data_IF_418393727894
#
_entry.id   IF_418393727894
#
_cell.length_a   1.000
_cell.length_b   1.000
_cell.length_c   1.000
_cell.angle_alpha   90.00
_cell.angle_beta   90.00
_cell.angle_gamma   90.00
#
_symmetry.space_group_name_H-M   'P 1'
#
loop_
_entity.id
_entity.type
_entity.pdbx_description
1 polymer ?
#
# COMPACT_ATOMS: atom_id res chain seq x y z
N UNK A 1 -23.40 -26.28 38.67
CA UNK A 1 -22.79 -24.83 38.03
C UNK A 1 -22.57 -23.67 38.53
N UNK A 2 -23.69 -23.63 39.11
CA UNK A 2 -24.35 -22.34 39.54
C UNK A 2 -23.11 -21.87 41.07
N UNK A 3 -23.40 -22.49 42.24
CA UNK A 3 -22.32 -22.30 43.17
C UNK A 3 -20.38 -21.74 42.82
N UNK A 4 -20.01 -22.85 41.93
CA UNK A 4 -19.02 -22.28 41.08
C UNK A 4 -18.21 -20.89 40.96
N UNK A 5 -19.75 -20.79 40.17
CA UNK A 5 -19.66 -19.17 39.60
C UNK A 5 -20.18 -18.32 40.13
N UNK A 6 -20.67 -18.48 41.68
CA UNK A 6 -20.66 -17.93 42.78
C UNK A 6 -19.75 -17.03 42.95
N UNK A 7 -19.19 -18.64 43.47
CA UNK A 7 -17.60 -18.10 44.46
C UNK A 7 -16.58 -17.61 43.37
N UNK A 8 -16.89 -17.97 42.18
CA UNK A 8 -15.25 -17.18 41.19
C UNK A 8 -15.61 -15.63 41.25
N UNK A 9 -17.27 -15.31 40.95
CA UNK A 9 -17.17 -13.98 41.00
C UNK A 9 -17.16 -13.44 42.13
N UNK A 10 -17.48 -13.98 43.35
CA UNK A 10 -16.90 -12.94 44.68
C UNK A 10 -15.34 -12.72 44.63
N UNK A 11 -14.63 -14.29 44.56
CA UNK A 11 -12.89 -14.37 44.56
C UNK A 11 -12.34 -12.98 43.19
N UNK A 12 -13.18 -12.66 42.47
CA UNK A 12 -12.89 -11.99 41.44
C UNK A 12 -13.43 -10.65 41.82
N UNK A 13 -14.17 -10.20 42.43
CA UNK A 13 -14.54 -8.98 43.09
C UNK A 13 -13.37 -8.71 44.03
N UNK A 14 -13.43 -9.58 44.93
CA UNK A 14 -12.07 -9.49 46.47
C UNK A 14 -10.36 -8.57 45.01
N UNK A 15 -10.72 -9.12 43.64
CA UNK A 15 -9.49 -8.55 43.29
C UNK A 15 -9.67 -7.36 42.28
N UNK A 16 -11.13 -6.79 42.57
CA UNK A 16 -11.51 -5.67 41.69
C UNK A 16 -11.59 -5.83 40.42
N UNK A 17 -11.60 -7.11 40.35
CA UNK A 17 -12.42 -7.53 38.16
C UNK A 17 -13.99 -7.72 38.66
N UNK A 18 -14.52 -6.93 37.52
CA UNK A 18 -15.67 -6.61 37.47
C UNK A 18 -16.18 -8.33 36.31
N UNK A 19 -17.11 -8.74 37.37
CA UNK A 19 -17.62 -9.86 36.25
C UNK A 19 -19.26 -10.04 36.26
N UNK A 20 -19.73 -10.31 35.23
CA UNK A 20 -21.35 -10.48 35.20
C UNK A 20 -21.84 -11.97 34.75
N UNK A 21 -22.92 -12.12 35.54
CA UNK A 21 -23.09 -13.86 34.76
C UNK A 21 -24.55 -13.40 33.94
N UNK A 22 -24.29 -14.25 32.65
CA UNK A 22 -25.30 -14.21 31.62
C UNK A 22 -25.40 -15.46 31.11
N UNK A 23 -27.05 -15.87 30.80
CA UNK A 23 -27.29 -17.02 30.15
C UNK A 23 -26.82 -16.86 28.86
N UNK A 24 -27.30 -18.04 28.07
CA UNK A 24 -26.98 -17.80 26.69
C UNK A 24 -28.07 -16.98 25.78
N UNK A 25 -29.20 -16.70 26.51
CA UNK A 25 -30.26 -16.42 25.67
C UNK A 25 -30.11 -15.02 25.73
N UNK A 26 -29.41 -14.58 26.94
CA UNK A 26 -29.20 -13.36 26.79
C UNK A 26 -28.16 -12.51 26.45
N UNK A 27 -26.98 -13.57 25.84
CA UNK A 27 -25.53 -13.15 25.65
C UNK A 27 -25.87 -12.29 24.15
N UNK A 28 -26.94 -12.75 23.50
CA UNK A 28 -26.50 -12.05 21.68
C UNK A 28 -27.28 -10.73 22.48
N UNK A 29 -28.09 -9.95 23.29
CA UNK A 29 -28.33 -8.98 23.27
C UNK A 29 -27.27 -8.22 24.19
N UNK A 30 -26.55 -8.55 24.90
CA UNK A 30 -25.78 -8.08 25.82
C UNK A 30 -24.17 -7.74 24.91
N UNK A 31 -24.37 -8.89 24.02
CA UNK A 31 -22.90 -8.27 23.21
C UNK A 31 -23.27 -7.55 22.08
N UNK A 32 -24.51 -7.01 21.20
CA UNK A 32 -24.36 -5.95 20.76
C UNK A 32 -24.34 -4.29 21.66
N UNK A 33 -24.29 -4.14 22.73
CA UNK A 33 -23.95 -3.28 23.62
C UNK A 33 -22.56 -3.41 23.90
N UNK A 34 -21.48 -4.30 24.15
CA UNK A 34 -20.38 -4.38 24.30
C UNK A 34 -19.52 -4.12 22.76
N UNK A 35 -20.07 -4.50 21.99
CA UNK A 35 -19.75 -4.06 20.14
C UNK A 35 -19.86 -2.20 20.22
N UNK A 36 -20.93 -1.94 20.59
CA UNK A 36 -21.32 -0.76 20.06
C UNK A 36 -20.59 0.07 21.30
N UNK A 37 -19.81 -0.06 22.20
CA UNK A 37 -19.33 0.64 23.18
C UNK A 37 -17.54 0.27 22.98
N UNK A 38 -17.37 -0.33 22.53
CA UNK A 38 -15.77 -1.02 21.56
C UNK A 38 -15.16 -1.68 23.40
N UNK A 39 -15.67 -2.42 24.12
CA UNK A 39 -15.45 -3.04 25.06
C UNK A 39 -15.02 -4.60 24.40
N UNK A 40 -13.58 -5.04 24.78
CA UNK A 40 -13.77 -6.59 24.17
C UNK A 40 -13.86 -7.29 25.42
N UNK A 41 -14.80 -8.06 25.31
CA UNK A 41 -14.78 -8.39 26.62
C UNK A 41 -14.19 -10.04 26.99
N UNK A 42 -13.71 -10.48 28.39
CA UNK A 42 -13.26 -12.53 28.33
C UNK A 42 -14.67 -12.90 28.56
N UNK A 43 -15.09 -13.34 27.59
CA UNK A 43 -16.32 -14.52 28.01
C UNK A 43 -15.90 -16.16 28.82
N UNK A 44 -15.84 -16.33 29.67
CA UNK A 44 -15.54 -17.42 30.12
C UNK A 44 -17.20 -18.57 30.26
N UNK A 45 -17.10 -19.52 29.49
CA UNK A 45 -17.87 -20.52 29.07
C UNK A 45 -17.19 -21.98 29.91
N UNK A 46 -18.93 -22.22 30.47
CA UNK A 46 -18.45 -23.32 31.77
C UNK A 46 -19.79 -24.36 30.39
N UNK A 47 -18.60 -25.51 29.88
CA UNK A 47 -19.74 -26.46 29.73
C UNK A 47 -19.79 -27.98 30.22
N UNK A 48 -20.60 -28.45 30.47
CA UNK A 48 -20.31 -29.97 31.14
C UNK A 48 -21.28 -31.04 30.40
N UNK A 49 -22.37 -30.63 29.67
CA UNK A 49 -23.51 -31.30 28.76
C UNK A 49 -23.40 -31.33 27.53
N UNK A 50 -23.81 -32.38 26.73
CA UNK A 50 -23.93 -31.95 25.07
C UNK A 50 -25.18 -30.85 24.64
N UNK A 51 -26.24 -30.87 25.91
CA UNK A 51 -27.39 -29.62 25.61
C UNK A 51 -26.15 -28.67 25.83
N UNK A 52 -25.47 -28.05 26.82
CA UNK A 52 -25.15 -26.85 27.23
C UNK A 52 -24.08 -26.23 25.63
N UNK A 53 -23.25 -27.28 25.50
CA UNK A 53 -22.28 -27.31 24.24
C UNK A 53 -23.40 -26.60 22.82
N UNK A 54 -24.54 -27.66 22.55
CA UNK A 54 -25.26 -27.80 21.97
C UNK A 54 -26.31 -25.85 21.70
N UNK A 55 -26.06 -25.80 22.73
CA UNK A 55 -26.97 -23.75 23.04
C UNK A 55 -25.80 -23.25 23.21
N UNK A 56 -24.80 -23.31 23.43
CA UNK A 56 -23.77 -22.80 23.31
C UNK A 56 -23.40 -22.39 21.52
N UNK A 57 -23.42 -23.98 20.99
CA UNK A 57 -23.24 -23.61 19.35
C UNK A 57 -24.26 -22.91 18.84
N UNK A 58 -25.64 -23.20 19.62
CA UNK A 58 -26.56 -22.31 18.43
C UNK A 58 -26.17 -20.54 18.61
N UNK A 59 -25.81 -20.13 20.02
CA UNK A 59 -25.65 -18.71 19.93
C UNK A 59 -24.40 -18.13 19.42
N UNK A 60 -22.94 -18.89 19.53
CA UNK A 60 -22.17 -18.40 18.59
C UNK A 60 -22.17 -18.08 16.79
N UNK A 61 -23.32 -19.03 16.83
CA UNK A 61 -23.94 -18.74 15.27
C UNK A 61 -24.27 -17.36 15.17
N UNK A 62 -24.91 -17.24 15.89
CA UNK A 62 -26.29 -15.57 16.15
C UNK A 62 -25.23 -14.60 15.84
N UNK A 63 -23.74 -14.50 17.28
CA UNK A 63 -23.17 -13.78 17.56
C UNK A 63 -22.37 -13.68 16.35
N UNK A 64 -22.39 -11.65 15.53
CA UNK A 64 -21.35 -11.97 14.84
C UNK A 64 -20.81 -10.54 14.76
N UNK A 65 -19.40 -10.00 14.75
CA UNK A 65 -18.14 -11.28 14.25
C UNK A 65 -18.20 -11.62 15.70
N UNK A 66 -17.77 -13.33 15.68
CA UNK A 66 -17.58 -13.99 16.78
C UNK A 66 -15.88 -13.75 17.45
N UNK A 67 -15.09 -13.26 16.23
CA UNK A 67 -13.41 -12.76 16.91
C UNK A 67 -13.40 -11.78 17.39
N UNK A 68 -14.64 -10.84 17.73
CA UNK A 68 -14.62 -9.67 18.55
C UNK A 68 -14.03 -10.17 20.55
N UNK A 69 -14.80 -10.53 21.08
CA UNK A 69 -14.97 -10.96 22.47
C UNK A 69 -13.21 -11.93 22.36
N UNK A 70 -13.12 -12.08 23.28
CA UNK A 70 -11.73 -13.82 24.08
C UNK A 70 -12.64 -14.65 24.64
N UNK A 71 -12.91 -15.87 24.31
CA UNK A 71 -13.51 -16.69 24.28
C UNK A 71 -12.31 -17.74 25.09
N UNK A 72 -12.92 -17.90 26.84
CA UNK A 72 -12.40 -19.16 27.41
C UNK A 72 -13.26 -19.80 27.78
N UNK A 73 -13.53 -21.33 27.29
CA UNK A 73 -14.36 -22.57 27.35
C UNK A 73 -13.70 -23.95 27.88
N UNK A 74 -14.12 -23.83 29.14
CA UNK A 74 -13.95 -24.70 29.94
C UNK A 74 -14.95 -25.99 30.22
N UNK A 75 -14.56 -27.23 29.61
CA UNK A 75 -15.36 -28.25 30.00
C UNK A 75 -15.28 -29.02 31.44
N UNK A 76 -16.12 -28.96 31.75
CA UNK A 76 -16.35 -29.44 33.51
C UNK A 76 -16.22 -30.92 33.45
N UNK A 77 -15.39 -31.49 34.14
CA UNK A 77 -15.54 -32.88 34.91
C UNK A 77 -16.83 -33.18 35.76
N UNK A 78 -17.45 -34.40 35.55
CA UNK A 78 -18.76 -34.99 36.03
C UNK A 78 -18.99 -36.15 36.25
N UNK A 79 -20.02 -36.43 37.30
CA UNK A 79 -19.70 -37.68 37.89
C UNK A 79 -20.23 -39.59 37.23
N UNK A 80 -21.03 -38.23 35.73
CA UNK A 80 -21.51 -39.63 35.26
C UNK A 80 -20.05 -39.98 34.26
N UNK A 81 -19.04 -39.62 33.86
CA UNK A 81 -18.09 -39.88 32.91
C UNK A 81 -18.11 -38.29 32.31
N UNK A 82 -17.34 -38.55 31.15
CA UNK A 82 -16.77 -37.34 30.52
C UNK A 82 -17.06 -37.54 29.18
N UNK A 83 -18.71 -37.14 28.89
CA UNK A 83 -19.46 -37.89 27.22
C UNK A 83 -18.65 -36.63 26.42
N UNK A 84 -18.09 -35.51 26.68
CA UNK A 84 -17.72 -34.66 25.41
C UNK A 84 -15.64 -34.43 25.75
N UNK A 85 -15.35 -35.62 26.20
CA UNK A 85 -13.83 -35.72 26.59
C UNK A 85 -12.90 -35.94 25.26
N UNK A 86 -14.02 -36.52 23.55
CA UNK A 86 -13.12 -36.85 22.70
C UNK A 86 -13.42 -35.41 21.76
N UNK A 87 -14.40 -34.97 21.67
CA UNK A 87 -14.96 -33.25 21.30
C UNK A 87 -14.09 -32.35 21.39
N UNK A 88 -13.35 -32.36 23.27
CA UNK A 88 -12.89 -31.61 23.30
C UNK A 88 -11.41 -31.77 23.09
N UNK A 89 -10.29 -33.18 22.91
CA UNK A 89 -9.46 -33.14 22.65
C UNK A 89 -9.31 -33.25 21.10
N UNK A 90 -10.17 -33.84 20.46
CA UNK A 90 -10.00 -33.59 18.91
C UNK A 90 -11.19 -33.49 18.20
N UNK A 91 -11.25 -32.21 18.31
CA UNK A 91 -12.59 -31.55 17.53
C UNK A 91 -12.13 -31.38 16.12
N UNK A 92 -12.97 -32.48 15.34
CA UNK A 92 -13.16 -32.07 13.93
C UNK A 92 -14.10 -31.32 13.18
N UNK A 93 -15.08 -31.10 13.70
CA UNK A 93 -16.00 -30.03 13.26
C UNK A 93 -16.01 -28.90 13.88
N UNK A 94 -16.11 -27.60 12.80
CA UNK A 94 -16.49 -26.61 13.28
C UNK A 94 -17.79 -26.10 14.15
N UNK A 95 -17.99 -26.78 15.12
CA UNK A 95 -18.96 -26.60 15.80
C UNK A 95 -19.76 -25.38 15.91
N UNK A 96 -18.65 -24.23 16.62
CA UNK A 96 -18.92 -23.42 17.50
C UNK A 96 -19.10 -22.06 16.81
N UNK A 97 -18.77 -22.07 15.07
CA UNK A 97 -18.84 -21.56 13.99
C UNK A 97 -17.65 -20.53 14.09
N UNK A 98 -15.86 -20.86 14.71
CA UNK A 98 -15.16 -20.24 15.02
C UNK A 98 -13.96 -19.86 13.59
N UNK A 99 -13.70 -17.93 13.44
CA UNK A 99 -13.29 -17.67 12.20
C UNK A 99 -11.55 -17.76 12.61
N UNK A 100 -10.75 -17.34 11.42
CA UNK A 100 -9.38 -17.20 11.62
C UNK A 100 -8.84 -16.28 12.55
N UNK A 101 -9.65 -15.47 13.31
CA UNK A 101 -9.55 -14.21 14.06
C UNK A 101 -9.72 -14.30 15.28
N UNK A 102 -10.44 -15.69 15.13
CA UNK A 102 -11.28 -15.96 16.39
C UNK A 102 -10.55 -16.34 17.56
N UNK A 103 -10.46 -15.76 18.60
CA UNK A 103 -9.57 -15.79 20.28
C UNK A 103 -10.28 -16.68 20.94
N UNK A 104 -10.27 -18.55 20.66
CA UNK A 104 -11.19 -18.79 21.65
C UNK A 104 -10.23 -19.68 22.48
N UNK A 105 -10.10 -19.79 23.63
CA UNK A 105 -8.84 -20.83 24.58
C UNK A 105 -10.05 -21.77 24.77
N UNK A 106 -9.63 -22.96 25.25
CA UNK A 106 -9.87 -24.51 25.28
C UNK A 106 -9.42 -25.03 26.54
N UNK A 107 -9.96 -25.04 27.39
CA UNK A 107 -9.39 -26.39 28.96
C UNK A 107 -10.27 -27.34 29.09
N UNK A 108 -9.76 -28.66 28.17
CA UNK A 108 -10.08 -30.09 28.04
C UNK A 108 -10.51 -30.44 29.61
N UNK A 109 -11.30 -30.46 30.56
CA UNK A 109 -11.17 -31.37 31.62
C UNK A 109 -9.78 -30.77 33.04
N UNK A 110 -9.58 -31.75 33.54
CA UNK A 110 -8.04 -32.11 33.92
C UNK A 110 -6.94 -32.33 33.10
N UNK A 111 -7.20 -31.57 31.79
CA UNK A 111 -5.97 -31.56 31.00
C UNK A 111 -5.11 -30.32 31.27
N UNK A 112 -4.50 -29.86 32.24
CA UNK A 112 -3.28 -28.66 31.93
C UNK A 112 -2.80 -27.68 30.73
N UNK A 113 -3.48 -28.04 29.99
CA UNK A 113 -3.06 -27.64 28.41
C UNK A 113 -4.51 -26.24 28.03
N UNK A 114 -3.84 -25.27 28.00
CA UNK A 114 -4.70 -24.09 27.14
C UNK A 114 -4.61 -24.29 25.48
N UNK A 115 -5.77 -24.65 24.85
CA UNK A 115 -5.32 -25.10 23.50
C UNK A 115 -6.39 -24.03 22.73
N UNK A 116 -5.85 -23.39 21.58
CA UNK A 116 -6.54 -22.62 20.71
C UNK A 116 -7.59 -22.86 19.93
N UNK A 117 -8.63 -22.51 19.83
CA UNK A 117 -9.33 -23.41 18.14
C UNK A 117 -9.63 -22.55 17.88
N UNK A 118 -9.29 -22.72 15.90
CA UNK A 118 -10.03 -21.61 15.18
C UNK A 118 -10.36 -22.72 13.75
N UNK A 119 -11.14 -21.59 13.40
CA UNK A 119 -10.96 -22.29 11.81
C UNK A 119 -10.67 -21.80 10.37
N UNK A 120 -10.46 -21.75 9.42
CA UNK A 120 -10.39 -21.21 8.19
C UNK A 120 -10.94 -20.88 7.60
N UNK A 121 -11.32 -21.55 5.93
CA UNK A 121 -12.36 -21.51 5.19
C UNK A 121 -13.15 -22.72 5.42
N UNK A 122 -13.12 -23.95 5.98
CA UNK A 122 -13.15 -25.07 6.20
C UNK A 122 -14.45 -25.31 7.24
N UNK A 123 -15.25 -26.15 7.23
CA UNK A 123 -15.80 -26.47 8.31
C UNK A 123 -15.25 -27.68 9.88
N UNK A 124 -13.78 -27.01 9.48
CA UNK A 124 -13.38 -27.97 10.67
C UNK A 124 -12.37 -27.22 11.55
N UNK A 125 -12.28 -27.70 12.77
CA UNK A 125 -11.63 -27.21 13.87
C UNK A 125 -9.80 -27.30 13.61
N UNK A 126 -9.00 -26.63 14.03
CA UNK A 126 -8.09 -26.52 14.18
C UNK A 126 -7.57 -26.17 15.44
N UNK A 127 -6.27 -26.64 16.36
CA UNK A 127 -6.15 -26.53 17.06
C UNK A 127 -4.82 -26.30 17.43
N UNK A 128 -4.19 -25.18 18.54
CA UNK A 128 -2.86 -25.06 18.85
C UNK A 128 -2.63 -24.94 20.15
N UNK A 129 -1.81 -25.86 20.84
CA UNK A 129 -1.11 -25.93 22.35
C UNK A 129 -0.80 -24.84 22.39
N UNK A 130 -0.83 -23.49 23.52
CA UNK A 130 -0.69 -21.94 23.83
C UNK A 130 0.14 -22.39 24.86
N UNK A 131 -0.36 -22.88 25.83
CA UNK A 131 -0.23 -22.61 27.12
C UNK A 131 -0.31 -23.87 28.29
N UNK A 132 0.74 -24.11 28.99
CA UNK A 132 0.11 -24.86 30.21
C UNK A 132 -0.30 -24.31 31.40
N UNK A 133 -0.96 -24.57 31.98
CA UNK A 133 -1.82 -23.87 33.32
C UNK A 133 -1.32 -25.10 34.28
N UNK A 134 -1.19 -24.66 35.24
CA UNK A 134 -1.59 -24.97 36.84
C UNK A 134 -1.49 -24.43 38.14
N UNK A 135 -2.55 -24.97 39.08
CA UNK A 135 -2.65 -23.93 40.12
C UNK A 135 -1.45 -23.19 41.32
N UNK A 136 -0.53 -24.10 40.74
CA UNK A 136 1.08 -23.87 41.80
C UNK A 136 1.57 -23.07 41.01
N UNK A 137 2.15 -23.08 39.67
CA UNK A 137 3.45 -22.28 38.41
C UNK A 137 2.29 -21.55 37.82
N UNK A 138 1.05 -21.26 37.88
CA UNK A 138 -0.28 -20.29 36.55
C UNK A 138 0.39 -20.48 35.66
N UNK A 139 0.09 -19.48 34.70
CA UNK A 139 0.41 -20.08 33.39
C UNK A 139 1.56 -19.74 32.70
N UNK A 140 2.29 -20.92 32.11
CA UNK A 140 3.40 -20.77 31.50
C UNK A 140 3.24 -21.17 30.08
N UNK A 141 3.43 -19.91 29.01
CA UNK A 141 2.92 -20.22 27.82
C UNK A 141 4.39 -20.56 26.94
N UNK A 142 4.05 -21.45 26.16
CA UNK A 142 4.68 -22.49 25.23
C UNK A 142 5.35 -21.89 24.07
N UNK A 143 5.22 -20.45 24.18
CA UNK A 143 5.08 -19.65 22.53
C UNK A 143 5.37 -18.65 22.74
N UNK A 144 6.24 -17.47 22.04
CA UNK A 144 6.01 -15.77 22.12
C UNK A 144 5.90 -15.76 21.06
N UNK A 145 5.28 -16.22 19.74
CA UNK A 145 4.40 -15.69 19.04
C UNK A 145 3.57 -15.31 18.78
N UNK A 146 2.78 -14.56 18.11
CA UNK A 146 1.53 -13.79 17.67
C UNK A 146 0.94 -14.47 17.23
N UNK A 147 -0.70 -13.98 17.09
CA UNK A 147 -1.98 -14.92 16.68
C UNK A 147 -1.55 -15.52 15.26
N UNK A 148 -1.25 -14.47 14.25
CA UNK A 148 -0.97 -15.24 13.47
C UNK A 148 0.05 -15.68 12.62
N UNK A 149 1.06 -15.51 13.59
CA UNK A 149 2.44 -16.34 13.60
C UNK A 149 2.45 -17.89 13.49
N UNK A 150 1.56 -18.03 14.62
CA UNK A 150 1.01 -19.69 15.06
C UNK A 150 -0.28 -20.13 14.24
N UNK A 151 -0.70 -19.45 13.16
CA UNK A 151 -1.97 -19.94 12.27
C UNK A 151 -1.29 -19.44 10.76
N UNK A 152 -0.03 -19.89 10.31
CA UNK A 152 0.50 -19.93 9.41
C UNK A 152 0.44 -20.80 8.59
N UNK A 153 -0.35 -21.67 8.67
CA UNK A 153 -0.32 -22.94 7.58
C UNK A 153 -2.01 -22.67 7.65
N UNK A 154 -2.24 -23.27 6.07
CA UNK A 154 -3.58 -23.18 5.38
C UNK A 154 -3.76 -24.77 5.50
N UNK A 155 -2.87 -25.69 5.32
CA UNK A 155 -3.45 -27.13 5.48
C UNK A 155 -3.49 -27.25 4.00
N UNK A 156 -2.73 -26.81 2.74
CA UNK A 156 -3.23 -27.29 1.55
C UNK A 156 -4.02 -26.74 0.91
N UNK A 157 -4.73 -25.36 2.01
CA UNK A 157 -6.27 -25.13 0.82
C UNK A 157 -6.07 -24.23 -0.43
N UNK A 158 -7.07 -24.13 -1.02
CA UNK A 158 -7.29 -23.84 -2.78
C UNK A 158 -7.79 -22.09 -3.02
N UNK A 159 -6.50 -21.56 -3.23
CA UNK A 159 -6.38 -20.33 -3.40
C UNK A 159 -6.91 -19.79 -5.07
N UNK A 160 -8.08 -19.45 -5.00
CA UNK A 160 -8.46 -19.02 -6.13
C UNK A 160 -7.50 -17.55 -7.03
N UNK A 161 -6.99 -17.26 -7.78
CA UNK A 161 -6.36 -15.85 -8.07
C UNK A 161 -6.75 -15.08 -9.33
N UNK A 162 -7.78 -13.98 -8.77
CA UNK A 162 -7.75 -13.70 -10.28
C UNK A 162 -6.25 -12.44 -10.44
N UNK A 163 -6.05 -12.40 -11.85
CA UNK A 163 -4.98 -12.19 -12.57
C UNK A 163 -5.40 -10.84 -14.09
N UNK A 164 -5.04 -9.82 -14.22
CA UNK A 164 -5.22 -8.81 -15.22
C UNK A 164 -4.10 -9.00 -16.31
N UNK A 165 -4.59 -9.62 -17.88
CA UNK A 165 -4.09 -9.53 -18.78
C UNK A 165 -2.61 -8.47 -19.18
N UNK A 166 -2.10 -8.49 -20.22
CA UNK A 166 -0.20 -7.91 -19.98
C UNK A 166 -0.49 -6.72 -18.61
N UNK A 167 -0.82 -6.91 -17.95
CA UNK A 167 -0.60 -6.46 -16.41
C UNK A 167 1.43 -6.28 -16.46
N UNK A 168 1.98 -5.03 -15.71
CA UNK A 168 3.45 -4.86 -15.81
C UNK A 168 3.77 -6.07 -14.28
N UNK A 169 4.81 -6.43 -14.14
CA UNK A 169 5.32 -7.42 -13.48
C UNK A 169 4.61 -8.55 -13.07
N UNK A 170 3.77 -8.83 -13.92
CA UNK A 170 3.47 -10.38 -14.25
C UNK A 170 3.46 -11.30 -15.50
N UNK A 171 3.54 -12.27 -15.77
CA UNK A 171 3.78 -12.84 -16.66
C UNK A 171 2.92 -13.96 -16.60
N UNK A 172 1.98 -14.40 -18.03
CA UNK A 172 1.46 -15.97 -17.69
C UNK A 172 2.36 -16.57 -19.08
N UNK A 173 2.75 -17.52 -18.33
CA UNK A 173 3.02 -18.96 -19.22
C UNK A 173 3.05 -20.44 -18.71
N UNK A 174 1.86 -20.69 -20.26
CA UNK A 174 1.64 -21.90 -20.18
C UNK A 174 0.89 -22.41 -18.93
N UNK A 175 0.05 -21.71 -18.33
CA UNK A 175 -0.70 -21.84 -17.57
C UNK A 175 -0.22 -21.71 -15.76
N UNK A 176 0.93 -21.10 -16.02
CA UNK A 176 1.65 -20.51 -14.36
C UNK A 176 2.09 -18.80 -14.61
N UNK A 177 1.79 -18.37 -13.26
CA UNK A 177 1.88 -16.87 -13.04
C UNK A 177 3.50 -16.69 -13.18
N UNK A 178 4.09 -16.05 -13.39
CA UNK A 178 5.49 -15.68 -13.34
C UNK A 178 5.65 -13.86 -13.18
N UNK A 179 6.59 -13.64 -13.21
CA UNK A 179 7.30 -12.33 -12.90
C UNK A 179 7.31 -11.78 -11.23
N UNK A 180 7.43 -10.89 -11.12
CA UNK A 180 7.58 -10.51 -10.04
C UNK A 180 6.29 -10.37 -8.55
N UNK A 181 5.42 -10.18 -8.77
CA UNK A 181 3.93 -10.34 -8.49
C UNK A 181 3.64 -12.12 -8.23
N UNK A 182 4.16 -13.00 -9.33
CA UNK A 182 3.84 -14.28 -9.43
C UNK A 182 4.69 -15.25 -8.77
N UNK A 183 6.44 -14.70 -8.61
CA UNK A 183 7.32 -15.44 -7.73
C UNK A 183 6.24 -15.30 -6.56
N UNK A 184 6.39 -13.92 -6.45
CA UNK A 184 5.60 -13.70 -4.66
C UNK A 184 4.64 -14.54 -4.38
N UNK A 185 3.84 -14.49 -5.33
CA UNK A 185 2.64 -15.81 -4.98
C UNK A 185 3.59 -17.10 -4.43
N UNK A 186 3.89 -17.85 -4.99
CA UNK A 186 4.59 -18.71 -5.30
C UNK A 186 5.28 -19.13 -3.70
N UNK A 187 6.13 -17.80 -3.10
CA UNK A 187 6.87 -18.19 -1.92
C UNK A 187 5.75 -18.00 -0.86
N UNK A 188 4.86 -17.02 -1.08
CA UNK A 188 3.76 -17.04 -0.08
C UNK A 188 3.45 -18.54 -0.21
N UNK A 189 2.91 -19.45 -1.08
CA UNK A 189 1.99 -20.31 -1.23
C UNK A 189 2.92 -21.50 -0.44
N UNK A 190 4.41 -21.37 -0.65
CA UNK A 190 5.41 -22.71 0.24
C UNK A 190 4.99 -22.17 1.77
N UNK A 191 5.41 -20.99 1.63
CA UNK A 191 5.60 -20.49 3.36
C UNK A 191 4.19 -21.05 4.20
N UNK A 192 3.45 -20.76 3.39
CA UNK A 192 1.93 -20.59 4.15
C UNK A 192 1.14 -22.33 4.03
N UNK A 193 1.67 -22.86 3.24
CA UNK A 193 0.98 -23.83 2.74
C UNK A 193 -0.28 -23.73 2.17
N UNK A 194 -0.69 -23.51 0.86
CA UNK A 194 -1.71 -23.13 0.13
C UNK A 194 -1.28 -23.59 -1.54
N UNK A 195 -2.32 -24.29 -2.18
CA UNK A 195 -2.31 -24.09 -3.63
C UNK A 195 -2.97 -23.12 -4.46
N UNK A 196 -2.22 -23.08 -5.35
CA UNK A 196 -3.32 -21.64 -6.09
C UNK A 196 -4.00 -22.38 -7.46
N UNK A 197 -4.77 -21.96 -7.53
CA UNK A 197 -5.62 -21.58 -8.46
C UNK A 197 -5.86 -20.43 -9.73
N UNK A 198 -4.77 -20.77 -10.41
CA UNK A 198 -4.86 -19.21 -11.55
C UNK A 198 -6.11 -19.20 -12.69
N UNK A 199 -7.05 -18.01 -11.99
CA UNK A 199 -8.20 -18.09 -12.99
C UNK A 199 -7.88 -17.14 -14.37
N UNK A 200 -9.11 -17.76 -15.29
CA UNK A 200 -8.19 -16.72 -16.50
C UNK A 200 -8.17 -15.09 -16.64
N UNK A 201 -7.21 -14.75 -17.04
CA UNK A 201 -6.82 -13.42 -17.29
C UNK A 201 -7.99 -12.87 -17.43
N UNK A 202 -8.31 -11.14 -16.96
CA UNK A 202 -9.65 -10.76 -17.20
C UNK A 202 -8.41 -9.38 -17.80
N UNK A 203 -9.76 -8.62 -18.68
CA UNK A 203 -9.33 -7.48 -19.48
C UNK A 203 -8.51 -6.27 -18.71
N UNK A 204 -9.25 -6.36 -17.62
CA UNK A 204 -8.85 -4.62 -16.98
C UNK A 204 -8.85 -5.43 -15.51
N UNK A 205 -8.08 -4.04 -14.51
CA UNK A 205 -7.89 -4.17 -13.13
C UNK A 205 -9.49 -4.18 -12.29
N UNK A 206 -10.40 -3.76 -13.15
CA UNK A 206 -11.84 -3.15 -12.69
C UNK A 206 -12.29 -1.87 -11.86
N UNK A 207 -13.40 -1.40 -12.73
CA UNK A 207 -13.71 0.24 -12.42
C UNK A 207 -15.48 -0.24 -12.36
N UNK A 208 -16.10 0.67 -11.40
CA UNK A 208 -17.08 0.42 -11.30
C UNK A 208 -18.81 0.91 -12.37
N UNK A 209 -19.32 0.00 -12.78
CA UNK A 209 -20.28 0.26 -14.14
C UNK A 209 -21.23 0.91 -13.58
N UNK A 210 -21.38 2.46 -13.91
CA UNK A 210 -23.01 2.16 -13.74
C UNK A 210 -23.86 2.13 -14.38
N UNK A 211 -23.92 1.59 -15.50
CA UNK A 211 -25.43 1.09 -16.33
C UNK A 211 -25.90 -0.26 -15.58
N UNK A 212 -24.28 -1.29 -15.09
CA UNK A 212 -24.75 -2.55 -14.76
C UNK A 212 -24.78 -2.39 -13.09
N UNK A 213 -24.33 -1.52 -12.63
CA UNK A 213 -23.79 -1.59 -10.98
C UNK A 213 -22.92 -2.43 -10.34
N UNK A 214 -22.09 -2.68 -10.74
CA UNK A 214 -21.18 -3.96 -10.67
C UNK A 214 -19.84 -3.53 -10.91
N UNK A 215 -18.57 -4.07 -10.15
CA UNK A 215 -17.34 -3.69 -10.28
C UNK A 215 -17.23 -4.88 -11.74
N UNK A 216 -16.40 -4.47 -12.52
CA UNK A 216 -15.76 -5.25 -13.68
C UNK A 216 -14.22 -5.57 -13.13
N UNK A 217 -13.84 -6.29 -14.24
CA UNK A 217 -12.33 -6.86 -14.15
C UNK A 217 -12.04 -7.43 -12.90
N UNK A 218 -11.16 -7.71 -12.46
CA UNK A 218 -10.17 -8.48 -11.60
C UNK A 218 -10.88 -7.72 -9.95
N UNK A 219 -11.10 -6.53 -9.63
CA UNK A 219 -11.71 -6.52 -8.48
C UNK A 219 -13.35 -6.66 -8.62
N UNK A 220 -14.30 -6.98 -10.04
CA UNK A 220 -15.42 -7.87 -10.18
C UNK A 220 -15.36 -8.73 -9.21
N UNK A 221 -14.49 -9.86 -10.11
CA UNK A 221 -13.90 -11.08 -9.39
C UNK A 221 -13.64 -11.47 -7.89
N UNK A 222 -13.07 -10.30 -7.40
CA UNK A 222 -13.10 -10.50 -5.74
C UNK A 222 -14.54 -10.23 -5.21
N UNK A 223 -14.88 -8.94 -5.33
CA UNK A 223 -16.60 -8.47 -5.11
C UNK A 223 -17.58 -9.72 -5.25
N UNK A 224 -17.66 -10.07 -5.98
CA UNK A 224 -18.34 -11.54 -6.48
C UNK A 224 -17.88 -12.80 -5.71
N UNK A 225 -16.91 -13.08 -5.46
CA UNK A 225 -16.27 -14.19 -4.64
C UNK A 225 -16.08 -15.21 -5.25
N UNK A 226 -15.59 -14.32 -6.86
CA UNK A 226 -15.25 -15.74 -7.94
C UNK A 226 -13.74 -16.29 -7.46
N UNK A 227 -13.03 -14.91 -7.28
CA UNK A 227 -11.77 -14.69 -6.76
C UNK A 227 -11.34 -14.64 -4.95
N UNK A 228 -10.58 -15.57 -4.71
CA UNK A 228 -9.60 -15.15 -3.16
C UNK A 228 -8.63 -13.70 -3.20
N UNK A 229 -7.92 -14.07 -4.16
CA UNK A 229 -6.81 -13.12 -3.70
C UNK A 229 -6.34 -12.24 -5.90
N UNK A 230 -6.47 -10.78 -5.86
CA UNK A 230 -6.15 -10.57 -7.06
C UNK A 230 -4.92 -10.44 -7.01
N UNK A 231 -3.88 -10.83 -8.16
CA UNK A 231 -2.58 -10.62 -7.85
C UNK A 231 -2.15 -10.13 -9.09
N UNK A 232 -2.15 -8.07 -9.17
CA UNK A 232 -1.72 -7.75 -10.27
C UNK A 232 -0.97 -5.98 -9.60
N UNK A 233 -0.64 -5.22 -10.92
CA UNK A 233 -0.02 -4.11 -10.28
C UNK A 233 -1.30 -2.96 -10.05
N UNK A 234 -2.31 -3.49 -9.08
CA UNK A 234 -3.35 -2.95 -8.29
C UNK A 234 -2.86 -1.49 -7.95
N UNK A 235 -3.22 -0.41 -8.33
CA UNK A 235 -3.27 0.77 -7.98
C UNK A 235 -4.49 1.14 -6.89
N UNK A 236 -3.63 1.52 -5.64
CA UNK A 236 -4.64 1.85 -4.10
C UNK A 236 -5.43 2.86 -4.19
N UNK A 237 -6.88 2.70 -4.09
CA UNK A 237 -7.50 4.02 -4.57
C UNK A 237 -9.19 4.12 -3.43
N UNK A 238 -9.37 4.96 -3.21
CA UNK A 238 -10.27 5.14 -1.91
C UNK A 238 -11.33 4.51 -2.56
N UNK A 239 -11.60 4.63 -3.42
CA UNK A 239 -13.10 3.75 -4.32
C UNK A 239 -12.84 2.53 -4.24
N UNK A 240 -11.75 1.99 -4.88
CA UNK A 240 -11.62 0.29 -4.75
C UNK A 240 -11.21 -0.44 -3.08
N UNK A 241 -10.78 0.80 -2.09
CA UNK A 241 -10.55 0.77 -0.58
C UNK A 241 -11.91 0.11 -0.05
N UNK A 242 -13.09 0.58 -0.68
CA UNK A 242 -14.52 0.07 0.02
C UNK A 242 -14.84 -1.06 -0.28
N UNK A 243 -14.69 -1.61 -0.96
CA UNK A 243 -15.23 -3.02 -1.79
C UNK A 243 -14.01 -3.89 -1.58
N UNK A 244 -12.63 -3.97 -1.69
CA UNK A 244 -11.81 -4.91 -1.33
C UNK A 244 -10.74 -4.29 -0.17
N UNK A 245 -10.07 -5.50 0.20
CA UNK A 245 -9.20 -5.10 0.86
C UNK A 245 -7.93 -5.16 0.61
N UNK A 246 -6.50 -4.20 0.92
CA UNK A 246 -5.16 -4.14 -0.25
C UNK A 246 -4.27 -5.11 1.01
N UNK A 247 -3.19 -5.80 1.14
CA UNK A 247 -1.66 -6.13 1.63
C UNK A 247 -1.08 -4.61 1.77
N UNK A 248 -0.45 -4.82 2.20
CA UNK A 248 0.76 -3.70 2.39
C UNK A 248 1.45 -2.91 1.36
N UNK A 249 1.38 -1.94 0.80
CA UNK A 249 1.58 -1.31 -0.57
C UNK A 249 3.61 -1.88 -0.97
N UNK A 250 3.22 -2.81 -2.23
CA UNK A 250 4.65 -3.33 -2.13
C UNK A 250 5.65 -2.43 -3.20
N UNK A 251 5.18 -1.66 -3.99
CA UNK A 251 5.85 -0.61 -4.62
C UNK A 251 4.94 0.24 -4.77
N UNK A 252 5.94 2.04 -4.43
CA UNK A 252 5.19 3.48 -4.16
C UNK A 252 5.83 3.74 -5.98
N UNK A 253 4.78 3.67 -6.74
CA UNK A 253 4.64 4.65 -7.81
C UNK A 253 3.93 6.27 -7.87
N UNK A 254 4.57 7.04 -8.76
CA UNK A 254 4.34 8.11 -9.16
C UNK A 254 3.93 8.76 -10.08
N UNK A 255 2.69 8.88 -10.47
CA UNK A 255 2.26 9.69 -12.36
C UNK A 255 3.65 10.29 -12.73
N UNK A 256 3.52 10.10 -13.85
CA UNK A 256 4.90 10.33 -14.94
C UNK A 256 3.77 10.75 -16.05
N UNK A 257 3.98 11.72 -17.04
CA UNK A 257 3.67 11.82 -18.09
C UNK A 257 4.81 11.42 -18.92
N UNK A 258 4.79 10.86 -20.34
CA UNK A 258 5.31 10.15 -21.06
C UNK A 258 5.09 10.69 -22.65
N UNK A 259 5.85 11.60 -22.89
CA UNK A 259 5.99 12.03 -24.26
C UNK A 259 6.91 11.87 -24.99
N UNK A 260 6.62 11.48 -26.07
CA UNK A 260 7.81 11.51 -27.68
C UNK A 260 9.40 12.90 -27.27
N UNK A 261 10.06 12.58 -27.22
CA UNK A 261 11.05 13.29 -27.38
C UNK A 261 11.28 14.01 -28.31
N UNK A 262 10.90 15.51 -28.17
CA UNK A 262 11.35 16.48 -29.78
C UNK A 262 12.36 16.20 -30.38
N UNK A 263 12.05 16.06 -31.81
CA UNK A 263 13.53 15.58 -32.76
C UNK A 263 13.90 16.94 -33.29
N UNK A 264 13.66 17.81 -32.70
CA UNK A 264 14.30 19.42 -33.73
C UNK A 264 14.80 19.99 -32.36
N UNK A 265 16.57 20.09 -32.32
CA UNK A 265 17.26 20.78 -31.83
C UNK A 265 17.25 22.13 -32.30
N UNK A 266 16.18 22.76 -32.53
CA UNK A 266 15.77 24.23 -33.30
C UNK A 266 16.97 24.88 -32.83
N UNK A 267 17.83 25.64 -33.84
CA UNK A 267 19.13 26.59 -33.24
C UNK A 267 18.37 27.69 -33.07
N UNK A 268 17.68 28.17 -32.10
CA UNK A 268 17.55 29.33 -31.61
C UNK A 268 18.70 30.82 -31.66
N UNK A 269 18.29 31.58 -32.44
CA UNK A 269 18.93 32.81 -32.74
C UNK A 269 19.59 33.31 -31.38
N UNK A 270 18.72 32.88 -30.06
CA UNK A 270 19.31 33.25 -29.19
C UNK A 270 20.48 32.87 -28.51
N UNK A 271 20.93 31.48 -29.10
CA UNK A 271 22.30 30.97 -28.92
C UNK A 271 23.67 32.11 -29.40
N UNK A 272 23.69 32.96 -30.34
CA UNK A 272 24.50 33.84 -30.45
C UNK A 272 24.80 34.49 -29.50
N UNK A 273 23.94 34.81 -28.85
CA UNK A 273 24.03 36.00 -27.58
C UNK A 273 24.51 35.52 -26.32
N UNK A 274 24.00 33.94 -26.10
CA UNK A 274 24.05 33.28 -25.26
C UNK A 274 25.99 33.16 -24.36
N UNK A 275 26.62 33.17 -25.33
CA UNK A 275 27.86 32.96 -25.54
C UNK A 275 28.55 33.69 -24.15
N UNK A 276 27.57 34.83 -23.83
CA UNK A 276 28.02 36.08 -22.70
C UNK A 276 26.96 36.00 -21.94
N UNK A 277 27.17 36.55 -20.91
CA UNK A 277 26.17 37.04 -19.73
C UNK A 277 25.47 38.42 -20.21
N UNK A 278 24.21 38.80 -19.96
CA UNK A 278 24.01 40.12 -20.48
C UNK A 278 24.52 41.13 -19.52
N UNK A 279 25.17 41.28 -18.40
CA UNK A 279 25.90 41.89 -17.67
C UNK A 279 27.28 42.03 -18.20
N UNK A 280 28.36 40.94 -18.90
CA UNK A 280 29.30 40.87 -19.90
C UNK A 280 28.83 41.49 -21.01
N UNK A 281 27.57 41.98 -21.67
CA UNK A 281 27.59 42.56 -22.72
C UNK A 281 27.39 44.05 -22.13
N UNK A 282 26.53 44.16 -21.53
CA UNK A 282 26.84 45.01 -21.12
C UNK A 282 27.87 46.20 -20.71
N UNK A 283 28.88 45.45 -20.15
CA UNK A 283 30.16 45.97 -19.51
C UNK A 283 31.24 45.70 -21.21
N UNK A 284 30.88 45.33 -21.93
CA UNK A 284 31.65 45.22 -23.22
C UNK A 284 31.30 46.67 -23.86
N UNK A 285 29.80 47.48 -23.58
CA UNK A 285 29.77 48.66 -24.35
C UNK A 285 30.28 49.55 -23.69
N UNK A 286 29.96 49.65 -22.50
CA UNK A 286 30.56 50.78 -21.79
C UNK A 286 31.66 50.68 -21.55
N UNK A 287 32.89 49.34 -21.92
CA UNK A 287 34.38 49.71 -22.02
C UNK A 287 34.85 50.24 -23.24
N UNK A 288 33.52 49.45 -24.77
CA UNK A 288 33.86 50.70 -25.75
C UNK A 288 33.77 51.79 -25.65
N UNK A 289 32.65 52.25 -25.77
CA UNK A 289 32.19 53.79 -24.84
C UNK A 289 32.99 54.68 -24.02
N UNK A 290 33.36 54.08 -22.96
CA UNK A 290 34.47 54.85 -21.86
C UNK A 290 36.08 55.21 -22.69
N UNK A 291 36.23 54.00 -23.08
CA UNK A 291 37.81 54.08 -24.01
C UNK A 291 37.56 55.27 -25.24
N UNK A 292 36.43 55.26 -25.73
CA UNK A 292 36.30 56.31 -26.88
C UNK A 292 35.98 57.92 -26.22
N UNK A 293 35.48 58.33 -24.95
CA UNK A 293 35.86 59.30 -24.77
C UNK A 293 37.21 59.42 -23.75
N UNK A 294 37.61 58.80 -23.54
CA UNK A 294 39.25 59.03 -23.02
C UNK A 294 39.65 59.51 -23.92
N UNK A 295 40.25 58.47 -24.44
CA UNK A 295 40.80 59.04 -26.43
C UNK A 295 40.51 60.24 -27.00
N UNK A 296 39.44 60.57 -26.89
CA UNK A 296 38.74 61.94 -27.16
C UNK A 296 39.25 62.96 -26.39
N UNK A 297 39.08 63.08 -25.03
CA UNK A 297 39.67 63.70 -24.28
C UNK A 297 41.15 63.87 -23.77
N UNK A 298 42.16 63.06 -24.27
CA UNK A 298 43.32 62.76 -24.52
C UNK A 298 43.82 63.63 -25.74
N UNK A 299 42.98 63.26 -26.66
CA UNK A 299 43.46 63.94 -28.24
C UNK A 299 43.23 65.72 -28.49
N UNK A 300 42.31 65.95 -27.70
CA UNK A 300 41.76 67.40 -27.81
C UNK A 300 42.40 67.87 -26.35
N UNK A 301 42.98 67.45 -25.59
CA UNK A 301 43.38 68.62 -24.11
C UNK A 301 42.16 68.63 -23.18
N UNK A 302 41.46 67.77 -23.48
CA UNK A 302 40.42 68.81 -22.52
C UNK A 302 39.08 69.02 -22.81
N UNK A 303 39.08 69.40 -24.62
CA UNK A 303 38.05 70.06 -25.23
C UNK A 303 36.82 68.88 -25.70
N UNK A 304 35.92 69.21 -25.73
CA UNK A 304 34.87 67.78 -25.81
C UNK A 304 34.67 67.93 -27.29
N UNK A 305 34.73 67.38 -28.55
CA UNK A 305 34.09 67.32 -29.54
C UNK A 305 33.67 65.98 -30.30
N UNK A 306 32.39 66.01 -30.62
CA UNK A 306 31.43 65.29 -30.91
C UNK A 306 31.88 64.24 -32.54
N UNK A 307 32.10 64.96 -33.31
CA UNK A 307 32.50 63.92 -33.99
C UNK A 307 33.82 63.17 -34.52
N UNK A 308 34.81 63.84 -33.43
CA UNK A 308 36.22 63.55 -33.11
C UNK A 308 35.89 61.97 -31.82
N UNK A 309 34.80 62.11 -30.71
CA UNK A 309 34.37 61.10 -30.43
C UNK A 309 33.91 59.73 -31.31
N UNK A 310 32.77 60.07 -32.36
CA UNK A 310 32.31 59.32 -33.35
C UNK A 310 33.47 58.61 -34.00
N UNK A 311 34.27 59.72 -34.76
CA UNK A 311 35.83 58.67 -35.54
C UNK A 311 36.14 57.56 -34.36
N UNK A 312 36.54 58.50 -32.91
CA UNK A 312 36.64 57.59 -32.08
C UNK A 312 36.58 56.23 -31.78
N UNK A 313 35.43 56.03 -31.40
CA UNK A 313 34.40 55.11 -31.21
C UNK A 313 34.51 53.97 -32.36
N UNK A 314 33.90 54.39 -33.62
CA UNK A 314 34.80 53.59 -34.38
C UNK A 314 35.82 53.15 -35.12
N UNK A 315 36.77 53.93 -34.90
CA UNK A 315 38.22 52.71 -34.47
C UNK A 315 38.48 52.07 -33.42
N UNK A 316 37.70 52.59 -31.95
CA UNK A 316 37.93 51.34 -31.30
C UNK A 316 37.16 50.69 -31.07
N UNK A 317 35.76 50.72 -31.81
CA UNK A 317 34.78 49.47 -32.36
C UNK A 317 35.93 48.35 -33.15
N UNK A 318 36.23 48.69 -34.00
CA UNK A 318 36.90 48.24 -35.28
C UNK A 318 37.86 47.73 -35.11
N UNK A 319 38.85 48.22 -34.03
CA UNK A 319 39.75 47.69 -33.05
C UNK A 319 39.40 45.93 -32.45
N UNK A 320 38.38 46.33 -31.80
CA UNK A 320 37.57 45.23 -30.79
C UNK A 320 37.28 44.02 -32.24
N UNK A 321 36.89 44.57 -32.59
CA UNK A 321 36.16 43.54 -34.14
C UNK A 321 37.13 43.15 -35.24
N UNK A 322 38.41 43.93 -35.38
CA UNK A 322 39.60 42.93 -35.89
C UNK A 322 40.92 43.04 -35.37
N UNK A 323 41.52 43.45 -33.96
CA UNK A 323 42.78 43.69 -33.61
C UNK A 323 41.88 43.05 -32.52
N UNK A 324 42.27 42.00 -31.98
CA UNK A 324 41.99 40.75 -31.09
C UNK A 324 42.31 41.75 -29.48
N UNK A 325 40.96 41.99 -28.79
CA UNK A 325 41.75 41.29 -27.64
C UNK A 325 41.37 39.96 -27.77
N UNK A 326 42.89 39.50 -28.15
CA UNK A 326 42.59 37.77 -28.44
C UNK A 326 41.52 36.91 -27.19
N UNK A 327 41.94 36.94 -25.88
CA UNK A 327 41.04 36.63 -24.86
C UNK A 327 39.99 37.04 -24.95
N UNK A 328 38.78 38.15 -25.25
CA UNK A 328 37.75 37.93 -25.73
C UNK A 328 37.16 37.24 -26.82
N UNK A 329 37.43 37.61 -27.72
CA UNK A 329 37.22 36.90 -28.52
C UNK A 329 36.85 35.21 -28.56
N UNK A 330 38.42 34.54 -28.20
CA UNK A 330 38.59 33.61 -27.93
C UNK A 330 37.39 32.92 -27.05
N UNK A 331 37.46 33.07 -25.98
CA UNK A 331 36.21 32.94 -25.05
C UNK A 331 34.95 33.29 -25.56
N UNK A 332 34.59 34.01 -26.56
CA UNK A 332 33.28 33.81 -26.86
C UNK A 332 33.02 32.58 -27.97
N UNK A 333 34.28 32.59 -28.47
CA UNK A 333 34.56 31.50 -29.53
C UNK A 333 34.26 29.80 -29.18
N UNK A 334 35.12 29.68 -27.75
CA UNK A 334 34.94 28.57 -27.01
C UNK A 334 33.59 28.23 -26.72
N UNK A 335 33.10 29.37 -25.86
CA UNK A 335 31.67 29.37 -25.28
C UNK A 335 30.87 28.55 -26.39
N UNK A 336 30.94 29.62 -27.39
CA UNK A 336 29.84 29.57 -28.30
C UNK A 336 29.78 27.71 -29.15
N UNK A 337 31.05 27.67 -29.22
CA UNK A 337 30.93 26.25 -29.68
C UNK A 337 30.75 25.38 -28.75
N UNK A 338 31.02 25.59 -27.46
CA UNK A 338 30.20 24.36 -26.32
C UNK A 338 28.84 24.72 -26.53
N UNK A 339 28.28 25.76 -26.57
CA UNK A 339 26.82 25.92 -26.66
C UNK A 339 26.31 25.02 -28.16
N UNK A 340 26.88 25.01 -29.39
CA UNK A 340 26.21 24.55 -30.36
C UNK A 340 26.87 22.92 -30.23
N UNK A 341 28.12 22.85 -29.72
CA UNK A 341 27.92 20.95 -29.28
C UNK A 341 26.90 20.40 -28.20
N UNK A 342 26.62 21.32 -27.08
CA UNK A 342 25.68 20.98 -26.58
C UNK A 342 23.95 21.01 -27.34
N UNK A 343 23.69 20.42 -28.08
CA UNK A 343 21.83 20.39 -28.35
C UNK A 343 21.02 19.46 -27.02
N UNK A 344 20.49 20.37 -26.59
CA UNK A 344 19.94 20.54 -25.82
C UNK A 344 18.34 20.38 -26.36
N UNK A 345 16.84 19.21 -26.60
CA UNK A 345 16.32 19.49 -26.76
C UNK A 345 15.44 20.44 -25.97
N UNK A 346 14.53 21.65 -26.34
CA UNK A 346 13.88 22.36 -25.51
C UNK A 346 12.42 22.05 -25.30
N UNK A 347 12.17 21.85 -23.94
CA UNK A 347 10.97 20.88 -23.75
C UNK A 347 9.57 21.58 -24.32
N UNK A 348 8.66 21.24 -24.59
CA UNK A 348 7.45 22.21 -24.84
C UNK A 348 6.76 22.16 -22.94
N UNK A 349 7.21 21.51 -22.44
CA UNK A 349 6.56 21.43 -20.55
C UNK A 349 7.69 20.56 -19.61
N UNK A 350 8.37 21.67 -18.28
CA UNK A 350 8.49 20.61 -17.46
C UNK A 350 7.71 20.07 -16.55
N UNK A 351 6.33 20.74 -16.38
CA UNK A 351 5.59 20.17 -15.32
C UNK A 351 3.99 20.29 -15.78
N UNK A 352 3.21 19.50 -14.99
CA UNK A 352 1.98 19.19 -14.99
C UNK A 352 1.16 20.27 -15.55
N UNK A 353 1.45 22.04 -14.79
CA UNK A 353 0.71 22.80 -14.97
C UNK A 353 1.08 23.90 -16.26
N UNK A 354 2.18 23.13 -17.10
CA UNK A 354 2.82 23.78 -18.54
C UNK A 354 2.25 23.05 -19.16
N UNK A 355 2.03 21.71 -18.99
CA UNK A 355 1.18 21.09 -20.37
C UNK A 355 0.11 21.34 -19.92
N UNK A 356 -0.76 21.38 -19.27
CA UNK A 356 -2.11 22.10 -18.76
C UNK A 356 -2.40 23.43 -19.77
N UNK A 357 -1.63 24.14 -19.31
CA UNK A 357 -1.23 25.65 -20.23
C UNK A 357 -1.04 25.44 -21.60
N UNK A 358 -0.02 24.54 -22.03
CA UNK A 358 0.65 24.90 -23.73
C UNK A 358 -1.01 24.31 -24.14
N UNK A 359 -1.61 22.91 -23.32
CA UNK A 359 -3.01 22.29 -24.54
C UNK A 359 -2.82 22.15 -25.74
N UNK A 360 -1.76 21.90 -26.28
CA UNK A 360 -0.92 21.17 -27.71
C UNK A 360 -1.28 19.63 -27.91
N UNK A 361 -0.71 19.19 -26.49
CA UNK A 361 -0.72 17.62 -26.53
C UNK A 361 -1.82 16.99 -25.98
N UNK A 362 -2.76 16.47 -26.40
CA UNK A 362 -3.57 15.15 -25.67
C UNK A 362 -3.06 14.27 -25.07
N UNK A 363 -4.03 14.30 -24.16
CA UNK A 363 -3.96 12.96 -23.40
C UNK A 363 -3.94 11.76 -23.53
N UNK A 364 -3.14 10.46 -22.98
CA UNK A 364 -3.94 8.98 -23.51
C UNK A 364 -3.20 8.46 -22.71
N UNK A 365 -4.78 7.80 -21.79
CA UNK A 365 -4.45 7.21 -20.65
C UNK A 365 -5.12 5.54 -20.90
N UNK A 366 -4.90 4.40 -20.22
CA UNK A 366 -5.02 2.94 -20.22
C UNK A 366 -6.97 3.35 -20.07
N UNK A 367 -7.39 2.45 -20.66
CA UNK A 367 -9.16 1.97 -19.92
C UNK A 367 -8.91 1.33 -19.02
N UNK A 368 -9.76 1.44 -18.17
CA UNK A 368 -10.27 0.44 -17.13
C UNK A 368 -9.00 0.87 -15.84
N UNK A 369 -8.09 1.54 -16.05
CA UNK A 369 -7.11 1.89 -15.10
C UNK A 369 -7.64 2.74 -14.25
N UNK A 370 -6.65 3.02 -13.00
CA UNK A 370 -7.33 3.98 -11.82
C UNK A 370 -7.21 5.11 -12.40
N UNK A 371 -5.78 5.56 -13.19
CA UNK A 371 -5.77 6.86 -13.94
C UNK A 371 -6.96 7.24 -14.22
N UNK A 372 -7.66 6.50 -15.00
CA UNK A 372 -8.57 6.76 -16.26
C UNK A 372 -10.14 7.05 -15.07
N UNK A 373 -9.95 5.85 -13.95
CA UNK A 373 -11.18 6.33 -13.12
C UNK A 373 -10.90 7.65 -12.50
N UNK A 374 -9.58 8.18 -12.30
CA UNK A 374 -9.33 9.28 -11.18
C UNK A 374 -9.68 10.86 -12.31
N UNK A 375 -9.84 10.63 -13.48
CA UNK A 375 -10.08 11.93 -14.26
C UNK A 375 -11.91 11.76 -15.13
N UNK A 376 -12.61 10.77 -14.78
CA UNK A 376 -14.30 10.85 -14.94
C UNK A 376 -14.88 11.09 -13.97
#
# INVERSE_FOLDING_TARGET
>A
MTTLVHTWSREFSRHRVMTVTITFSDLTSEYNDYWKNITRPLFVVLLDTEETMGEFAETTRSVKPISFPIWLVMFLQHSDGNPLEERCRHPTVNVFNVDFRTQMLVLCYARPILVEWYAIRDNRTRTFDLALWSPDRGLLLRTRKSLYARRSDMFGDVVRVASVNNSPLISHENGTIGGFFGLLLIELSKVMNFTVEILDPVKGYGSWSKEKKVWTGAIGQLVANEADIGISAFTMTTHRQNVIDYTIPLIRSQYSLYFKRPNTALVEWSLYLRAFSYKTWIALLMTITTASILLTIMKTKGYFSMNLMFENYINVWGIYCQQGLSVILAIYSASFISYLVLCTPKLPFSTLEGYVKDGSYKLIVVQNSAQYDDLN
#
